data_IF_307630060308
#
_entry.id   IF_307630060308
#
_cell.length_a   1.000
_cell.length_b   1.000
_cell.length_c   1.000
_cell.angle_alpha   90.00
_cell.angle_beta   90.00
_cell.angle_gamma   90.00
#
_symmetry.space_group_name_H-M   'P 1'
#
loop_
_entity.id
_entity.type
_entity.pdbx_description
1 polymer ?
#
# COMPACT_ATOMS: atom_id res chain seq x y z
N UNK A 1 -5.48 -20.06 12.30
CA UNK A 1 -6.51 -18.90 11.22
C UNK A 1 -7.44 -18.17 12.47
N UNK A 2 -7.74 -19.61 13.11
CA UNK A 2 -9.28 -18.38 14.34
C UNK A 2 -8.77 -17.26 15.00
N UNK A 3 -7.68 -17.14 15.23
CA UNK A 3 -7.11 -15.67 15.67
C UNK A 3 -7.06 -14.34 14.90
N UNK A 4 -6.47 -14.79 13.16
CA UNK A 4 -7.10 -13.47 11.84
C UNK A 4 -8.37 -13.59 11.94
N UNK A 5 -9.05 -14.37 12.03
CA UNK A 5 -10.25 -14.07 11.92
C UNK A 5 -11.37 -13.06 12.48
N UNK A 6 -10.95 -13.71 13.89
CA UNK A 6 -11.49 -12.22 14.49
C UNK A 6 -10.35 -10.84 15.21
N UNK A 7 -9.07 -10.95 14.80
CA UNK A 7 -8.54 -9.82 15.05
C UNK A 7 -8.33 -8.80 13.81
N UNK A 8 -8.32 -9.86 12.54
CA UNK A 8 -8.39 -9.00 11.33
C UNK A 8 -9.60 -7.82 11.00
N UNK A 9 -10.34 -8.34 11.51
CA UNK A 9 -12.15 -7.97 11.38
C UNK A 9 -11.95 -6.76 12.07
N UNK A 10 -11.28 -6.73 13.46
CA UNK A 10 -11.51 -5.83 14.20
C UNK A 10 -10.51 -4.64 14.19
N UNK A 11 -9.41 -5.04 13.41
CA UNK A 11 -8.40 -3.73 12.90
C UNK A 11 -9.11 -3.41 11.56
N UNK A 12 -9.37 -4.20 10.54
CA UNK A 12 -10.20 -3.37 9.72
C UNK A 12 -11.21 -2.86 10.08
N UNK A 13 -12.40 -2.55 10.52
CA UNK A 13 -13.44 -2.12 11.05
C UNK A 13 -12.80 -0.41 11.56
N UNK A 14 -11.82 -0.55 12.27
CA UNK A 14 -10.84 0.79 12.99
C UNK A 14 -10.67 1.46 12.29
N UNK A 15 -9.78 1.04 11.09
CA UNK A 15 -8.67 1.58 9.53
C UNK A 15 -10.39 2.19 8.78
N UNK A 16 -11.03 1.28 8.37
CA UNK A 16 -11.81 1.81 7.61
C UNK A 16 -13.37 3.20 7.91
N UNK A 17 -13.62 2.86 9.47
CA UNK A 17 -14.47 3.81 10.04
C UNK A 17 -14.04 5.57 9.75
N UNK A 18 -12.20 5.19 10.36
CA UNK A 18 -11.51 6.76 10.55
C UNK A 18 -11.29 7.04 9.00
N UNK A 19 -10.66 6.29 7.93
CA UNK A 19 -11.34 6.42 6.81
C UNK A 19 -12.43 7.12 6.24
N UNK A 20 -13.47 6.51 6.75
CA UNK A 20 -14.94 7.26 6.14
C UNK A 20 -15.12 8.33 6.71
N UNK A 21 -15.08 8.57 7.97
CA UNK A 21 -15.23 9.58 8.77
C UNK A 21 -14.13 10.84 8.12
N UNK A 22 -13.40 10.92 7.58
CA UNK A 22 -11.75 11.81 7.11
C UNK A 22 -12.52 11.67 5.81
N UNK A 23 -12.70 11.13 4.87
CA UNK A 23 -13.58 11.70 3.66
C UNK A 23 -15.05 12.36 3.51
N UNK A 24 -15.38 12.56 4.91
CA UNK A 24 -16.56 12.52 5.00
C UNK A 24 -18.12 12.03 4.35
N UNK A 25 -17.44 10.74 3.62
CA UNK A 25 -18.68 10.26 2.55
C UNK A 25 -19.57 8.98 3.17
N UNK A 26 -20.99 9.40 3.29
CA UNK A 26 -21.68 8.69 3.58
C UNK A 26 -21.52 7.09 4.01
N UNK A 27 -21.49 6.21 4.23
CA UNK A 27 -21.05 4.80 4.08
C UNK A 27 -22.58 3.96 3.27
N UNK A 28 -23.64 4.64 2.96
CA UNK A 28 -23.98 4.20 1.88
C UNK A 28 -24.11 4.36 0.73
N UNK A 29 -23.15 5.28 0.01
CA UNK A 29 -22.52 5.44 -0.81
C UNK A 29 -21.30 4.45 -1.26
N UNK A 30 -21.04 3.78 -0.22
CA UNK A 30 -19.86 3.23 -0.84
C UNK A 30 -20.32 1.92 -1.40
N UNK A 31 -19.60 1.80 -2.93
CA UNK A 31 -20.40 0.60 -3.74
C UNK A 31 -19.40 -0.77 -3.75
N UNK A 32 -17.89 -0.17 -3.63
CA UNK A 32 -17.13 -1.31 -3.73
C UNK A 32 -16.30 -1.58 -2.42
N UNK A 33 -15.83 -2.90 -2.02
CA UNK A 33 -14.91 -3.06 -1.37
C UNK A 33 -13.71 -3.57 -1.90
N UNK A 34 -12.47 -3.30 -1.62
CA UNK A 34 -11.03 -3.52 -1.97
C UNK A 34 -10.12 -4.50 -1.02
N UNK A 35 -10.28 -5.46 -0.41
CA UNK A 35 -9.45 -5.40 0.45
C UNK A 35 -8.31 -6.37 0.54
N UNK A 36 -6.89 -5.85 0.88
CA UNK A 36 -5.57 -6.05 1.04
C UNK A 36 -5.30 -6.94 2.16
N UNK A 37 -4.49 -8.30 1.72
CA UNK A 37 -4.21 -8.78 3.02
C UNK A 37 -3.39 -10.18 2.41
N UNK A 38 -2.52 -10.48 3.22
CA UNK A 38 -1.35 -11.26 2.67
C UNK A 38 -1.30 -12.78 4.08
N UNK A 39 -1.51 -12.25 5.23
CA UNK A 39 -1.64 -13.19 5.67
C UNK A 39 -2.75 -13.66 6.83
N UNK A 40 -3.80 -13.97 5.61
CA UNK A 40 -4.65 -14.75 6.36
C UNK A 40 -5.29 -15.08 5.30
N UNK A 41 -6.60 -16.27 5.36
CA UNK A 41 -7.54 -16.16 4.44
C UNK A 41 -8.98 -16.91 5.90
N UNK A 42 -10.29 -16.58 5.72
CA UNK A 42 -11.72 -16.87 5.81
C UNK A 42 -12.18 -16.73 5.13
N UNK A 43 -13.46 -17.65 5.37
CA UNK A 43 -14.83 -17.40 4.48
C UNK A 43 -15.76 -18.41 5.30
N UNK A 44 -16.61 -17.04 5.51
CA UNK A 44 -16.35 -15.87 4.96
C UNK A 44 -15.73 -14.68 5.27
N UNK A 45 -15.20 -13.66 4.47
CA UNK A 45 -14.12 -12.81 4.68
C UNK A 45 -13.89 -11.51 5.65
N UNK A 46 -13.15 -11.05 5.79
CA UNK A 46 -13.14 -9.35 6.26
C UNK A 46 -14.24 -8.94 5.44
N UNK A 47 -14.06 -9.00 4.63
CA UNK A 47 -14.88 -7.92 3.55
C UNK A 47 -16.49 -8.21 3.67
N UNK A 48 -16.68 -9.49 4.18
CA UNK A 48 -18.63 -9.63 4.57
C UNK A 48 -18.26 -9.19 5.93
N UNK A 49 -17.62 -9.21 6.79
CA UNK A 49 -17.70 -8.66 8.14
C UNK A 49 -17.73 -7.26 8.34
N UNK A 50 -17.39 -6.76 6.89
CA UNK A 50 -17.27 -4.91 7.00
C UNK A 50 -18.27 -4.70 6.70
N UNK A 51 -19.21 -4.93 5.16
CA UNK A 51 -20.36 -5.09 5.34
C UNK A 51 -21.69 -4.54 6.30
N UNK A 52 -21.05 -6.11 7.43
CA UNK A 52 -22.37 -6.26 8.40
C UNK A 52 -22.07 -5.22 9.71
N UNK A 53 -20.79 -4.81 9.68
CA UNK A 53 -20.23 -4.01 11.08
C UNK A 53 -20.23 -2.68 10.82
N UNK A 54 -20.09 -1.77 9.56
CA UNK A 54 -20.09 -0.95 8.85
C UNK A 54 -21.21 -0.07 9.10
N UNK A 55 -22.22 -0.96 8.45
CA UNK A 55 -23.84 -0.53 7.99
C UNK A 55 -23.56 -0.35 6.48
N UNK A 56 -22.74 -1.02 5.54
CA UNK A 56 -23.03 -1.01 4.28
C UNK A 56 -24.16 -1.34 3.56
N UNK A 57 -24.08 -1.50 2.50
CA UNK A 57 -25.69 -1.69 1.92
C UNK A 57 -24.93 -3.64 1.34
N UNK A 58 -25.81 -4.46 1.41
CA UNK A 58 -26.00 -5.65 1.14
C UNK A 58 -25.43 -5.88 -0.24
N UNK A 59 -25.60 -4.98 -1.29
CA UNK A 59 -25.41 -4.59 -2.28
C UNK A 59 -23.46 -4.00 -3.06
N UNK A 60 -23.00 -4.08 -1.85
CA UNK A 60 -21.93 -3.46 -2.23
C UNK A 60 -20.92 -4.51 -2.76
N UNK A 61 -20.28 -4.56 -3.82
CA UNK A 61 -19.21 -4.91 -4.71
C UNK A 61 -18.60 -5.82 -3.78
N UNK A 62 -17.50 -6.94 -3.78
CA UNK A 62 -16.24 -7.19 -3.20
C UNK A 62 -15.32 -7.78 -3.87
N UNK A 63 -14.13 -6.91 -3.78
CA UNK A 63 -13.01 -7.46 -4.49
C UNK A 63 -11.38 -8.40 -3.23
N UNK A 64 -10.93 -9.33 -3.13
CA UNK A 64 -9.67 -9.45 -2.70
C UNK A 64 -8.30 -9.24 -3.28
N UNK A 65 -7.59 -8.56 -3.01
CA UNK A 65 -6.31 -8.16 -3.26
C UNK A 65 -5.31 -9.23 -2.28
N UNK A 66 -5.09 -10.62 -2.62
CA UNK A 66 -4.92 -11.18 -1.59
C UNK A 66 -3.50 -12.09 -2.19
N UNK A 67 -2.51 -12.15 -0.92
CA UNK A 67 -0.94 -13.13 -1.24
C UNK A 67 -0.43 -12.52 -2.12
N UNK A 68 -0.41 -11.17 -2.08
CA UNK A 68 0.87 -10.37 -2.80
C UNK A 68 2.04 -10.26 -2.34
N UNK A 69 1.71 -9.96 -0.87
CA UNK A 69 3.01 -9.56 0.06
C UNK A 69 2.52 -7.87 0.54
N UNK A 70 4.00 -7.30 0.52
CA UNK A 70 3.85 -5.51 0.68
C UNK A 70 3.07 -4.87 -0.43
N UNK A 71 3.42 -5.54 -1.36
CA UNK A 71 3.20 -4.63 -3.00
C UNK A 71 1.43 -4.93 -2.63
N UNK A 72 0.66 -5.52 -2.44
CA UNK A 72 -0.67 -5.72 -2.88
C UNK A 72 -1.31 -4.43 -2.66
N UNK A 73 -1.38 -3.47 -2.04
CA UNK A 73 -1.82 -2.17 -1.32
C UNK A 73 -1.96 -1.62 -2.47
N UNK A 74 -0.87 -1.51 -3.26
CA UNK A 74 -0.95 -0.44 -4.49
C UNK A 74 -1.37 -1.19 -5.64
N UNK A 75 -1.40 -2.16 -5.52
CA UNK A 75 -2.53 -2.89 -6.82
C UNK A 75 -4.14 -2.81 -5.96
N UNK A 76 -4.54 -2.80 -4.87
CA UNK A 76 -5.68 -2.79 -4.26
C UNK A 76 -6.19 -1.26 -5.10
N UNK A 77 -4.56 -0.29 -4.83
CA UNK A 77 -5.40 0.95 -5.16
C UNK A 77 -5.57 0.91 -6.87
N UNK A 78 -4.59 0.55 -7.90
CA UNK A 78 -4.78 -0.03 -9.28
C UNK A 78 -6.66 -0.82 -9.90
N UNK A 79 -6.66 -1.57 -8.57
CA UNK A 79 -8.39 -1.70 -8.46
C UNK A 79 -9.25 -0.96 -8.41
N UNK A 80 -9.25 -0.43 -7.44
CA UNK A 80 -9.98 1.13 -6.89
C UNK A 80 -9.95 2.09 -7.81
N UNK A 81 -8.99 2.19 -8.87
CA UNK A 81 -8.82 3.28 -10.10
C UNK A 81 -9.52 2.36 -11.17
N UNK A 82 -9.49 1.18 -11.36
CA UNK A 82 -10.46 0.43 -12.46
C UNK A 82 -11.69 0.96 -12.19
N UNK A 83 -12.25 1.04 -11.04
CA UNK A 83 -13.74 0.56 -10.34
C UNK A 83 -13.90 2.11 -10.96
N UNK A 84 -12.99 3.09 -9.85
CA UNK A 84 -13.82 4.84 -10.23
C UNK A 84 -13.49 5.26 -11.88
N UNK A 85 -12.34 4.51 -12.81
CA UNK A 85 -13.00 5.05 -14.31
C UNK A 85 -13.85 4.60 -15.03
N UNK A 86 -14.50 3.29 -14.15
CA UNK A 86 -15.51 2.52 -14.84
C UNK A 86 -16.97 3.12 -14.78
N UNK A 87 -17.22 3.46 -13.57
CA UNK A 87 -18.47 4.09 -13.10
C UNK A 87 -18.05 5.67 -12.14
N UNK A 88 -18.07 6.58 -12.46
CA UNK A 88 -18.21 7.98 -12.17
C UNK A 88 -18.74 8.19 -10.79
N UNK A 89 -19.99 7.42 -10.37
CA UNK A 89 -20.19 7.33 -9.37
C UNK A 89 -19.62 6.42 -8.26
N UNK A 90 -18.95 5.61 -8.72
CA UNK A 90 -18.29 4.67 -7.69
C UNK A 90 -17.48 4.85 -6.43
N UNK A 91 -17.65 4.91 -5.46
CA UNK A 91 -17.03 4.94 -4.12
C UNK A 91 -16.46 3.79 -3.44
N UNK A 92 -14.93 3.62 -3.77
CA UNK A 92 -14.13 2.18 -2.96
C UNK A 92 -13.66 2.26 -1.80
N UNK A 93 -13.99 1.15 -1.24
CA UNK A 93 -13.61 1.76 0.40
C UNK A 93 -12.38 0.46 0.37
N UNK A 94 -10.92 0.96 -0.17
CA UNK A 94 -9.72 -0.01 -0.23
C UNK A 94 -9.69 -0.53 1.60
N UNK A 95 -9.16 -1.35 2.08
CA UNK A 95 -8.78 -1.86 3.27
C UNK A 95 -7.56 -2.97 3.44
N UNK A 96 -6.58 -2.23 4.10
CA UNK A 96 -5.60 -3.50 4.16
C UNK A 96 -5.29 -3.54 5.40
N UNK A 97 -5.31 -5.13 5.88
CA UNK A 97 -4.98 -5.83 7.03
C UNK A 97 -4.18 -6.60 6.86
N UNK A 98 -3.30 -7.00 8.38
CA UNK A 98 -1.96 -7.85 7.99
C UNK A 98 -1.78 -8.63 9.54
N UNK A 99 -1.77 -9.12 9.91
CA UNK A 99 -1.46 -9.95 11.39
C UNK A 99 -0.27 -10.75 11.27
N UNK A 100 1.01 -10.07 10.94
CA UNK A 100 2.52 -10.92 10.70
C UNK A 100 2.54 -11.66 11.90
N UNK A 101 2.25 -10.86 12.99
CA UNK A 101 2.80 -11.66 14.41
C UNK A 101 2.08 -12.78 14.29
N UNK A 102 0.45 -13.87 13.38
CA UNK A 102 0.13 -14.96 13.91
C UNK A 102 1.43 -16.12 13.12
N UNK A 103 2.49 -15.52 12.32
CA UNK A 103 3.52 -16.25 11.39
C UNK A 103 4.92 -16.31 12.56
N UNK A 104 4.84 -16.01 13.65
CA UNK A 104 6.22 -15.79 14.33
C UNK A 104 6.83 -17.08 13.71
N UNK A 105 8.15 -17.00 13.78
CA UNK A 105 9.40 -17.88 13.32
C UNK A 105 9.60 -18.66 14.31
N UNK A 106 9.93 -19.48 14.86
CA UNK A 106 10.82 -20.56 16.02
C UNK A 106 11.96 -20.42 15.74
N UNK A 107 12.67 -20.45 14.41
CA UNK A 107 13.95 -20.61 14.07
C UNK A 107 15.09 -19.67 14.37
N UNK A 108 15.97 -19.70 14.77
CA UNK A 108 17.25 -18.71 14.68
C UNK A 108 18.08 -18.66 14.08
N UNK A 109 17.82 -18.62 12.59
CA UNK A 109 18.60 -18.06 11.67
C UNK A 109 18.46 -17.00 11.46
N UNK A 110 19.30 -15.74 10.86
CA UNK A 110 19.31 -14.38 10.69
C UNK A 110 17.92 -13.92 9.61
N UNK A 111 17.76 -14.57 8.63
CA UNK A 111 16.94 -14.55 8.15
C UNK A 111 15.14 -14.66 8.83
N UNK A 112 15.15 -15.59 9.56
CA UNK A 112 13.94 -15.46 10.70
C UNK A 112 14.07 -14.42 11.76
N UNK A 113 15.26 -14.10 12.27
CA UNK A 113 15.28 -13.39 13.21
C UNK A 113 14.53 -11.69 12.73
N UNK A 114 15.51 -11.47 11.37
CA UNK A 114 15.03 -10.44 10.85
C UNK A 114 13.78 -10.49 10.24
N UNK A 115 12.89 -11.46 9.74
CA UNK A 115 11.55 -11.19 9.45
C UNK A 115 10.84 -11.17 10.66
N UNK A 116 10.72 -11.58 11.99
CA UNK A 116 10.40 -11.61 13.51
C UNK A 116 10.86 -9.90 13.87
N UNK A 117 11.54 -9.35 13.35
CA UNK A 117 11.91 -7.86 13.54
C UNK A 117 11.16 -6.84 13.04
N UNK A 118 11.00 -7.18 11.57
CA UNK A 118 10.56 -6.27 11.07
C UNK A 118 9.01 -6.36 10.50
N UNK A 119 8.34 -7.29 10.61
CA UNK A 119 6.92 -7.24 10.45
C UNK A 119 6.08 -7.35 11.69
N UNK A 120 5.00 -7.13 11.12
CA UNK A 120 4.08 -6.51 12.59
C UNK A 120 2.60 -6.74 12.23
N UNK A 121 1.46 -6.19 12.83
CA UNK A 121 -0.21 -6.32 12.60
C UNK A 121 -0.20 -4.69 13.24
N UNK A 122 -1.60 -4.61 12.00
CA UNK A 122 -2.31 -3.62 12.22
C UNK A 122 -3.21 -3.52 10.87
N UNK A 123 -4.13 -2.34 10.79
CA UNK A 123 -4.76 -2.15 9.49
C UNK A 123 -4.74 -0.55 9.16
N UNK A 124 -5.02 -0.48 8.06
CA UNK A 124 -5.19 1.02 7.28
C UNK A 124 -6.32 0.61 5.97
N UNK A 125 -6.79 2.00 6.04
CA UNK A 125 -7.97 2.02 4.61
C UNK A 125 -8.27 3.48 3.76
N UNK A 126 -8.68 3.24 3.09
CA UNK A 126 -8.65 4.59 2.35
C UNK A 126 -9.96 4.69 1.41
N UNK A 127 -10.83 6.06 1.32
CA UNK A 127 -11.73 6.04 0.31
C UNK A 127 -11.60 6.64 -0.77
N UNK A 128 -11.59 6.31 -1.68
CA UNK A 128 -11.34 6.34 -3.54
C UNK A 128 -12.27 6.56 -4.29
N UNK A 129 -12.71 7.55 -4.79
CA UNK A 129 -13.90 8.05 -5.71
C UNK A 129 -13.15 8.66 -7.04
N UNK A 130 -14.32 8.76 -8.52
CA UNK A 130 -14.12 9.44 -9.10
C UNK A 130 -14.44 10.83 -8.96
N UNK A 131 -15.11 11.39 -8.17
CA UNK A 131 -16.16 12.46 -7.51
C UNK A 131 -14.77 13.50 -7.39
N UNK A 132 -15.10 14.90 -7.33
CA UNK A 132 -14.47 16.01 -6.62
C UNK A 132 -13.98 15.37 -5.16
N UNK A 133 -12.94 16.04 -5.55
CA UNK A 133 -12.23 15.95 -3.77
C UNK A 133 -11.45 16.78 -3.42
N UNK A 134 -10.50 17.38 -2.09
CA UNK A 134 -9.50 18.05 -1.89
C UNK A 134 -7.92 17.37 -1.58
N UNK A 135 -8.39 16.07 -1.95
CA UNK A 135 -6.98 14.86 -1.84
C UNK A 135 -6.08 14.71 -2.79
N UNK A 136 -5.01 13.67 -3.14
CA UNK A 136 -4.71 13.50 -4.17
C UNK A 136 -4.75 13.08 -4.87
N UNK A 137 -4.77 12.95 -6.41
CA UNK A 137 -5.56 12.46 -7.67
C UNK A 137 -4.21 10.99 -7.73
N UNK A 138 -5.14 9.74 -8.24
CA UNK A 138 -3.82 8.64 -8.34
C UNK A 138 -3.60 8.96 -10.04
N UNK A 139 -3.17 9.72 -10.72
CA UNK A 139 -2.71 10.23 -11.83
C UNK A 139 -2.42 8.74 -12.72
N UNK A 140 -1.36 8.20 -12.47
CA UNK A 140 -0.89 6.94 -13.05
C UNK A 140 -0.43 5.48 -12.20
N UNK A 141 -0.21 4.61 -12.97
CA UNK A 141 0.17 3.65 -12.00
C UNK A 141 1.14 2.56 -12.36
N UNK A 142 2.14 2.68 -12.30
CA UNK A 142 3.14 1.57 -12.86
C UNK A 142 3.35 0.28 -11.68
N UNK A 143 3.99 -0.77 -12.45
CA UNK A 143 4.86 -2.12 -11.80
C UNK A 143 5.46 -3.33 -12.66
N UNK A 144 6.74 -3.47 -12.43
CA UNK A 144 7.96 -4.28 -12.94
C UNK A 144 8.53 -4.72 -12.19
N UNK A 145 8.50 -6.11 -12.57
CA UNK A 145 9.64 -6.52 -13.12
C UNK A 145 11.13 -6.62 -12.99
N UNK A 146 11.52 -7.24 -11.52
CA UNK A 146 12.98 -7.25 -11.52
C UNK A 146 13.38 -8.89 -12.01
N UNK A 147 13.98 -8.86 -13.05
CA UNK A 147 14.27 -10.32 -13.40
C UNK A 147 14.79 -11.59 -12.94
N UNK A 148 14.83 -12.76 -12.75
CA UNK A 148 15.68 -13.60 -12.23
C UNK A 148 15.70 -13.41 -10.19
N UNK A 149 14.76 -12.72 -9.73
CA UNK A 149 14.73 -12.11 -8.66
C UNK A 149 13.21 -13.34 -7.68
N UNK A 150 12.79 -14.07 -8.28
CA UNK A 150 11.80 -14.67 -7.50
C UNK A 150 12.02 -15.60 -5.93
N UNK A 151 13.10 -15.91 -5.64
CA UNK A 151 14.00 -16.49 -4.96
C UNK A 151 14.01 -15.58 -3.64
N UNK A 152 14.43 -14.08 -4.24
CA UNK A 152 14.94 -12.92 -3.38
C UNK A 152 14.05 -12.75 -2.42
N UNK A 153 12.56 -12.98 -2.29
CA UNK A 153 11.58 -12.91 -1.55
C UNK A 153 10.20 -13.56 -1.83
N UNK A 154 10.14 -14.50 -1.08
CA UNK A 154 9.34 -15.54 -0.73
C UNK A 154 8.07 -15.48 0.29
N UNK A 155 6.38 -15.98 0.10
CA UNK A 155 5.77 -16.29 1.25
C UNK A 155 5.23 -17.19 0.74
N UNK A 156 5.33 -18.36 1.73
CA UNK A 156 4.92 -19.59 1.49
C UNK A 156 3.73 -20.13 2.57
N UNK A 157 2.57 -20.97 2.17
CA UNK A 157 2.15 -21.64 3.23
C UNK A 157 2.62 -23.16 4.17
N UNK A 158 2.56 -23.41 5.33
CA UNK A 158 3.11 -24.25 5.70
C UNK A 158 2.05 -24.52 6.87
N UNK A 159 2.55 -25.78 7.49
CA UNK A 159 1.87 -26.53 8.68
C UNK A 159 1.19 -25.78 10.08
N UNK A 160 2.71 -24.53 10.24
CA UNK A 160 2.23 -23.71 11.20
C UNK A 160 2.09 -22.28 10.65
N UNK A 161 1.45 -21.92 9.81
CA UNK A 161 1.38 -20.72 9.39
C UNK A 161 1.93 -20.69 8.49
N UNK A 162 2.44 -18.68 8.02
CA UNK A 162 3.15 -18.73 6.60
C UNK A 162 4.75 -18.45 7.16
N UNK A 163 5.24 -19.23 6.06
CA UNK A 163 6.75 -19.03 5.90
C UNK A 163 7.43 -17.81 5.11
N UNK A 164 7.81 -16.55 5.82
CA UNK A 164 8.62 -15.91 4.44
C UNK A 164 10.35 -16.20 4.65
N UNK A 165 10.32 -15.95 2.98
CA UNK A 165 11.71 -16.10 3.07
C UNK A 165 12.53 -14.92 2.02
N UNK A 166 13.62 -13.81 2.64
CA UNK A 166 13.94 -12.47 2.49
C UNK A 166 15.65 -12.55 2.19
N UNK A 167 16.19 -12.95 1.34
CA UNK A 167 17.26 -13.14 0.60
C UNK A 167 18.10 -11.65 1.15
N UNK A 168 19.20 -11.98 1.25
CA UNK A 168 20.36 -10.80 1.50
C UNK A 168 20.33 -10.08 0.22
N UNK A 169 20.43 -10.42 -1.09
CA UNK A 169 20.45 -9.45 -2.13
C UNK A 169 19.75 -8.60 -2.23
N UNK A 170 18.18 -8.27 -1.46
CA UNK A 170 17.00 -7.52 -2.09
C UNK A 170 17.52 -6.34 -2.24
N UNK A 171 17.99 -5.88 -0.97
CA UNK A 171 18.90 -4.28 -1.42
C UNK A 171 19.14 -4.41 -2.47
N UNK A 172 20.79 -4.28 -2.91
CA UNK A 172 21.22 -4.79 -4.17
C UNK A 172 20.40 -4.74 -5.51
N UNK A 173 19.04 -6.05 -6.02
CA UNK A 173 18.15 -5.83 -6.40
C UNK A 173 17.67 -4.49 -7.08
N UNK A 174 17.29 -3.89 -5.72
CA UNK A 174 17.09 -2.42 -5.32
C UNK A 174 17.34 -1.21 -6.14
N UNK A 175 18.67 -0.93 -5.32
CA UNK A 175 19.68 -0.11 -5.80
C UNK A 175 19.83 -0.24 -7.35
N UNK A 176 19.76 -1.72 -8.02
CA UNK A 176 20.63 -1.50 -9.33
C UNK A 176 19.28 -1.25 -10.36
N UNK A 177 18.13 -2.03 -10.14
CA UNK A 177 16.77 -2.27 -10.81
C UNK A 177 15.76 -1.22 -10.93
N UNK A 178 16.27 -0.27 -9.52
CA UNK A 178 14.39 0.88 -9.24
C UNK A 178 15.04 1.79 -10.30
N UNK A 179 15.87 2.25 -10.82
CA UNK A 179 15.87 3.70 -10.99
C UNK A 179 15.27 3.87 -12.83
N UNK A 180 16.02 3.25 -13.69
CA UNK A 180 16.10 3.11 -15.26
C UNK A 180 14.08 2.75 -15.78
N UNK A 181 13.48 1.74 -14.57
CA UNK A 181 12.21 1.61 -15.15
C UNK A 181 11.11 2.76 -14.56
N UNK A 182 11.45 3.81 -13.78
CA UNK A 182 10.46 4.78 -12.97
C UNK A 182 11.11 5.82 -14.03
N UNK A 183 12.78 6.24 -14.61
CA UNK A 183 12.70 7.20 -15.41
C UNK A 183 11.90 7.12 -16.77
N UNK A 184 11.67 5.97 -16.98
CA UNK A 184 11.29 5.14 -18.18
C UNK A 184 9.54 5.41 -18.47
N UNK A 185 8.56 5.45 -17.13
CA UNK A 185 7.32 5.29 -16.75
C UNK A 185 7.23 6.74 -16.47
N UNK A 186 7.87 7.55 -16.00
CA UNK A 186 8.16 9.14 -15.82
C UNK A 186 7.85 9.35 -17.48
N UNK A 187 8.91 9.32 -18.18
CA UNK A 187 9.08 10.11 -19.30
C UNK A 187 7.88 10.06 -20.29
N UNK A 188 7.10 8.49 -19.89
CA UNK A 188 5.90 8.68 -20.66
C UNK A 188 4.76 8.93 -20.28
N UNK A 189 4.83 9.59 -18.79
CA UNK A 189 3.74 10.84 -18.79
C UNK A 189 4.10 11.65 -18.79
N UNK A 190 5.40 12.47 -19.82
CA UNK A 190 5.84 13.93 -19.90
C UNK A 190 6.40 14.37 -18.53
N UNK A 191 6.83 13.44 -17.56
CA UNK A 191 7.90 13.90 -16.11
C UNK A 191 9.19 12.85 -16.14
N UNK A 192 9.72 13.81 -15.19
CA UNK A 192 11.47 13.16 -14.77
C UNK A 192 11.10 12.84 -13.73
N UNK A 193 12.09 12.69 -12.82
CA UNK A 193 12.35 12.34 -11.33
C UNK A 193 12.09 13.79 -10.44
N UNK A 194 12.51 14.81 -10.99
CA UNK A 194 12.68 16.09 -10.21
C UNK A 194 11.65 17.04 -10.73
N UNK A 195 10.72 16.27 -11.25
CA UNK A 195 9.24 16.62 -11.35
C UNK A 195 8.28 16.06 -10.01
N UNK A 196 8.64 15.30 -9.68
CA UNK A 196 7.80 14.24 -7.98
C UNK A 196 8.43 15.06 -7.03
N UNK A 197 7.21 15.98 -6.34
CA UNK A 197 7.26 16.79 -5.15
C UNK A 197 7.60 15.92 -3.81
N UNK A 198 7.42 14.78 -4.05
CA UNK A 198 6.97 14.20 -2.42
C UNK A 198 7.25 12.30 -2.76
N UNK A 199 7.96 11.71 -2.01
CA UNK A 199 8.31 10.51 -2.14
C UNK A 199 7.54 9.26 -1.19
N UNK A 200 6.78 8.32 -1.26
CA UNK A 200 5.72 7.32 -0.29
C UNK A 200 6.92 5.84 -1.01
N UNK A 201 8.08 6.21 -0.02
CA UNK A 201 8.51 4.75 -0.78
C UNK A 201 8.11 3.68 1.03
N UNK A 202 7.86 1.99 0.12
CA UNK A 202 7.52 0.95 1.59
C UNK A 202 8.72 1.02 2.26
N UNK A 203 8.75 0.90 3.35
CA UNK A 203 9.91 1.00 4.18
C UNK A 203 9.94 -0.68 4.85
N UNK A 204 10.06 -1.50 3.93
CA UNK A 204 10.76 -3.04 4.32
C UNK A 204 11.91 -3.23 4.89
N UNK A 205 12.23 -1.63 5.50
CA UNK A 205 13.59 -2.35 6.30
C UNK A 205 14.37 -1.36 5.91
N UNK A 206 15.19 -0.67 7.11
CA UNK A 206 16.47 0.29 7.15
C UNK A 206 17.15 0.51 5.29
N UNK A 207 17.80 -0.81 5.36
CA UNK A 207 18.46 -1.13 4.34
C UNK A 207 17.61 -0.93 2.45
N UNK A 208 16.64 -1.25 3.03
CA UNK A 208 15.57 -0.70 1.35
C UNK A 208 15.15 0.62 1.40
N UNK A 209 15.34 1.64 2.14
CA UNK A 209 15.19 2.57 2.35
C UNK A 209 16.07 3.37 1.95
N UNK A 210 17.80 3.15 2.84
CA UNK A 210 19.03 3.37 1.78
C UNK A 210 19.73 3.04 0.37
N UNK A 211 18.53 1.72 0.02
CA UNK A 211 18.60 1.43 -1.44
C UNK A 211 17.62 2.11 -2.73
N UNK A 212 16.45 2.52 -2.31
CA UNK A 212 16.08 2.90 -2.96
C UNK A 212 16.35 4.34 -2.79
N UNK A 213 16.78 5.35 -2.13
CA UNK A 213 17.22 6.34 -1.89
C UNK A 213 18.11 6.72 -2.78
N UNK A 214 19.19 5.76 -2.84
CA UNK A 214 20.30 5.46 -4.04
C UNK A 214 20.66 5.66 -4.85
N UNK A 215 19.32 4.53 -5.66
CA UNK A 215 18.99 4.24 -6.41
C UNK A 215 18.16 5.64 -6.84
N UNK A 216 17.34 6.48 -6.51
CA UNK A 216 16.55 7.43 -7.02
C UNK A 216 17.03 9.09 -6.32
N UNK A 217 18.44 9.19 -5.92
CA UNK A 217 18.63 10.08 -5.50
C UNK A 217 18.02 11.37 -4.56
N UNK A 218 17.44 10.66 -3.78
CA UNK A 218 16.65 10.92 -2.61
C UNK A 218 17.71 11.23 -1.26
N UNK A 219 17.51 12.49 -0.70
CA UNK A 219 18.01 12.67 0.62
C UNK A 219 17.27 12.10 1.33
N UNK A 220 17.76 12.00 2.72
CA UNK A 220 16.75 11.84 3.70
C UNK A 220 15.73 12.56 4.12
N UNK A 221 15.36 13.48 4.28
CA UNK A 221 14.72 14.73 3.99
C UNK A 221 13.41 14.19 3.48
N UNK A 222 13.66 13.79 1.75
CA UNK A 222 12.52 13.66 1.42
C UNK A 222 12.18 12.21 1.22
N UNK A 223 12.92 11.74 2.27
CA UNK A 223 11.92 10.02 3.20
C UNK A 223 11.51 10.15 4.34
N UNK A 224 11.76 11.71 5.00
CA UNK A 224 11.15 11.96 6.32
C UNK A 224 9.98 12.36 6.35
N UNK A 225 8.89 12.27 5.37
CA UNK A 225 7.39 11.88 4.88
C UNK A 225 7.07 10.89 5.70
N UNK A 226 7.85 9.89 5.97
CA UNK A 226 7.70 8.62 6.94
C UNK A 226 7.93 8.43 7.95
N UNK A 227 8.89 9.12 8.25
CA UNK A 227 9.32 9.24 10.08
C UNK A 227 8.98 10.49 10.82
N UNK A 228 8.03 11.63 10.12
CA UNK A 228 7.36 12.52 11.27
C UNK A 228 6.01 12.07 11.54
N UNK A 229 5.32 11.34 10.79
CA UNK A 229 4.19 10.58 11.73
C UNK A 229 3.74 9.91 12.90
N UNK A 230 5.12 9.11 12.74
CA UNK A 230 5.27 8.24 14.03
C UNK A 230 5.52 8.73 15.74
N UNK A 231 5.40 10.13 15.53
CA UNK A 231 4.97 10.74 16.84
C UNK A 231 3.80 11.38 17.61
N UNK A 232 3.05 10.81 16.77
CA UNK A 232 1.25 10.90 17.60
C UNK A 232 0.63 10.32 18.43
N UNK A 233 1.04 9.35 18.77
CA UNK A 233 1.06 8.69 20.08
C UNK A 233 2.11 8.51 21.12
N UNK A 234 1.87 8.99 22.29
CA UNK A 234 2.75 9.34 23.44
C UNK A 234 3.05 7.17 24.22
N UNK A 235 4.40 6.91 23.73
CA UNK A 235 5.32 6.17 24.84
C UNK A 235 6.54 6.25 23.80
N UNK A 236 7.54 6.71 25.06
CA UNK A 236 8.79 7.17 24.63
C UNK A 236 9.56 5.71 24.38
N UNK A 237 10.86 5.85 24.09
CA UNK A 237 12.52 4.88 23.56
C UNK A 237 12.16 4.49 22.21
N UNK A 238 12.58 5.27 21.62
CA UNK A 238 13.72 4.76 20.44
C UNK A 238 14.10 3.99 19.95
N UNK A 239 13.84 2.51 19.97
CA UNK A 239 14.13 1.22 19.74
C UNK A 239 12.95 0.18 18.97
N UNK A 240 11.71 0.29 19.29
CA UNK A 240 10.32 0.15 19.47
C UNK A 240 9.31 0.32 18.29
N UNK A 241 10.14 1.88 17.64
CA UNK A 241 9.17 2.22 16.46
C UNK A 241 9.28 1.68 15.62
N UNK A 242 10.22 1.25 14.81
CA UNK A 242 10.68 0.69 13.84
C UNK A 242 9.58 -0.62 13.12
N UNK A 243 8.88 -0.94 14.06
CA UNK A 243 7.19 -1.69 13.82
C UNK A 243 6.46 -1.47 13.05
N UNK A 244 5.89 -0.19 12.83
CA UNK A 244 4.47 0.36 12.05
C UNK A 244 4.63 0.97 10.93
N UNK A 245 5.55 0.68 9.94
CA UNK A 245 5.82 1.24 9.01
C UNK A 245 5.23 1.27 7.68
N UNK A 246 4.39 0.27 7.83
CA UNK A 246 3.77 -0.01 6.41
C UNK A 246 2.03 0.73 6.26
N UNK A 247 1.85 0.53 7.65
CA UNK A 247 0.71 1.82 7.50
C UNK A 247 0.49 2.80 7.85
N UNK A 248 1.59 3.42 8.30
CA UNK A 248 1.77 5.04 8.23
C UNK A 248 2.25 5.62 6.58
N UNK A 249 3.01 4.81 5.77
CA UNK A 249 2.62 5.04 4.59
C UNK A 249 1.63 5.02 3.92
N UNK A 250 0.47 3.67 3.95
CA UNK A 250 -1.30 4.30 3.62
C UNK A 250 -1.87 4.96 4.15
N UNK A 251 -1.71 5.41 5.35
CA UNK A 251 -2.47 7.01 6.46
C UNK A 251 -1.73 7.58 5.22
N UNK A 252 -0.85 7.98 5.39
CA UNK A 252 -0.55 9.70 4.31
C UNK A 252 -1.22 9.27 2.99
N UNK A 253 -0.75 8.21 2.04
CA UNK A 253 -1.91 8.18 1.12
C UNK A 253 -3.50 8.32 1.34
N UNK A 254 -3.66 7.73 2.37
CA UNK A 254 -5.21 7.69 2.63
C UNK A 254 -5.75 8.85 3.41
N UNK A 255 -5.18 9.62 3.87
CA UNK A 255 -5.69 10.96 4.57
C UNK A 255 -5.17 12.45 3.63
N UNK A 256 -6.27 12.25 2.96
CA UNK A 256 -6.34 12.82 1.62
C UNK A 256 -7.20 12.21 0.73
N UNK A 257 -8.48 12.46 0.43
CA UNK A 257 -9.13 11.58 -0.84
C UNK A 257 -9.27 11.47 -1.73
N UNK A 258 -9.01 10.40 -2.51
CA UNK A 258 -8.27 10.39 -4.41
C UNK A 258 -9.08 10.28 -5.22
N UNK A 259 -8.84 11.08 -5.79
CA UNK A 259 -9.68 11.74 -7.54
C UNK A 259 -8.96 10.78 -8.58
N UNK A 260 -9.71 10.79 -9.63
CA UNK A 260 -9.19 10.46 -11.46
C UNK A 260 -10.36 10.72 -12.37
N UNK A 261 -9.48 11.20 -13.50
CA UNK A 261 -10.38 11.49 -14.63
C UNK A 261 -9.58 11.23 -16.01
N UNK A 262 -10.56 11.36 -17.39
CA UNK A 262 -9.80 11.13 -18.52
C UNK A 262 -8.52 12.16 -19.34
N UNK A 263 -8.39 12.39 -21.21
CA UNK A 263 -8.39 11.00 -21.80
C UNK A 263 -6.48 11.71 -22.09
N UNK A 264 -5.39 10.54 -22.85
CA UNK A 264 -5.85 9.69 -23.94
C UNK A 264 -4.40 8.42 -24.14
N UNK A 265 -4.88 7.67 -25.31
CA UNK A 265 -4.21 6.37 -25.31
C UNK A 265 -3.89 5.57 -26.38
N UNK A 266 -2.99 4.52 -26.28
CA UNK A 266 -2.63 3.58 -27.21
C UNK A 266 -2.66 2.04 -26.66
N UNK A 267 -2.08 1.31 -27.90
CA UNK A 267 -2.40 -0.93 -27.93
C UNK A 267 -1.23 -1.27 -27.08
N UNK A 268 -1.34 -2.31 -26.45
CA UNK A 268 -0.88 -3.64 -26.26
C UNK A 268 0.58 -3.96 -26.21
N UNK A 269 1.37 -5.06 -25.38
CA UNK A 269 0.57 -5.79 -24.62
C UNK A 269 2.00 -6.84 -23.92
N UNK A 270 2.34 -7.19 -22.81
CA UNK A 270 2.91 -8.41 -21.97
C UNK A 270 3.79 -8.69 -20.42
N UNK A 271 3.07 -9.22 -20.05
CA UNK A 271 4.12 -9.90 -18.63
C UNK A 271 4.91 -10.02 -18.03
N UNK A 272 5.03 -10.19 -16.81
CA UNK A 272 4.68 -10.54 -15.76
C UNK A 272 5.25 -10.96 -14.44
N UNK A 273 4.49 -10.08 -13.28
CA UNK A 273 4.96 -9.62 -11.95
C UNK A 273 6.30 -10.33 -10.91
N UNK A 274 7.23 -8.98 -10.42
CA UNK A 274 8.30 -9.09 -9.16
C UNK A 274 8.09 -7.15 -9.01
N UNK A 275 7.33 -6.63 -8.40
CA UNK A 275 7.02 -5.26 -8.67
C UNK A 275 7.86 -4.55 -7.87
N UNK A 276 8.69 -3.73 -8.68
CA UNK A 276 8.89 -2.27 -8.06
C UNK A 276 7.52 -1.08 -7.71
N UNK A 277 6.81 -0.97 -6.94
CA UNK A 277 5.88 -0.12 -7.21
C UNK A 277 5.82 1.14 -6.32
N UNK A 278 5.76 2.23 -7.03
CA UNK A 278 5.22 3.80 -7.01
C UNK A 278 4.57 4.78 -7.68
N UNK A 279 4.22 5.13 -6.94
CA UNK A 279 2.74 5.61 -7.25
C UNK A 279 3.00 7.78 -7.16
N UNK A 280 2.69 8.21 -8.15
CA UNK A 280 3.65 10.05 -8.35
C UNK A 280 1.76 10.32 -7.93
N UNK A 281 1.43 10.60 -6.98
CA UNK A 281 0.46 11.71 -6.51
C UNK A 281 0.79 12.74 -6.55
N UNK A 282 -0.45 13.50 -7.49
CA UNK A 282 0.39 14.50 -8.02
C UNK A 282 -0.47 15.68 -7.16
N UNK A 283 -0.02 16.29 -5.88
CA UNK A 283 -0.28 17.47 -4.93
C UNK A 283 -0.37 18.37 -5.38
N UNK A 284 -0.93 18.42 -6.96
CA UNK A 284 -0.83 19.63 -7.45
C UNK A 284 -1.11 21.06 -6.76
N UNK A 285 -0.32 21.28 -5.56
CA UNK A 285 -0.62 22.96 -5.44
C UNK A 285 -0.61 23.91 -6.23
N UNK A 286 -1.39 24.72 -6.57
CA UNK A 286 -1.71 25.86 -7.11
C UNK A 286 -0.81 26.91 -6.27
N UNK A 287 0.35 27.45 -7.11
CA UNK A 287 1.11 28.68 -6.77
C UNK A 287 0.38 29.84 -7.54
N UNK A 288 -0.36 30.85 -6.40
CA UNK A 288 -1.12 31.22 -7.40
C UNK A 288 -0.08 32.70 -7.37
N UNK A 289 0.32 33.18 -8.75
CA UNK A 289 0.82 34.73 -8.95
C UNK A 289 1.04 35.34 -7.67
N UNK A 290 2.63 36.10 -7.58
CA UNK A 290 2.11 37.28 -6.85
C UNK A 290 1.92 38.26 -7.76
N UNK A 291 0.79 39.43 -7.36
CA UNK A 291 0.65 40.51 -7.34
C UNK A 291 1.62 41.72 -7.72
#
# INVERSE_FOLDING_TARGET
MAAYQMSASDLAEKAALAALEESAIPRDRVSHIVLVTCSGFDAPGVDVALIQRLGLRPTTSRTSVGFMGCHGAINGMRVAKAFCDADPAAVVLLVAVELCSLHYQYDWTPERIIANALFSDGAAAAVISAGPSDGPRIASTFSEIIPDSQDAMSWKIGDHGFTMTLAPRVPELIESSTRAPIELWLAGEGLSLSDVADWAVHPGGPRILDAAGTALGLLLADLDAVEGLVSSSDLGRGWLLKRRCWFDSLRTLASSTATVNESDGLESVRSAVVSIELEVLSAYRRRTPPM
#
